data_IF_551704146695
#
_entry.id   IF_551704146695
#
_cell.length_a   1.000
_cell.length_b   1.000
_cell.length_c   1.000
_cell.angle_alpha   90.00
_cell.angle_beta   90.00
_cell.angle_gamma   90.00
#
_symmetry.space_group_name_H-M   'P 1'
#
loop_
_entity.id
_entity.type
_entity.pdbx_description
1 polymer ?
#
# COMPACT_ATOMS: atom_id res chain seq x y z
N UNK A 1 -6.10 7.68 -4.10
CA UNK A 1 -5.51 8.18 -5.26
C UNK A 1 -6.26 7.70 -6.86
N UNK A 2 -6.55 8.30 -7.77
CA UNK A 2 -6.71 7.96 -8.86
C UNK A 2 -5.90 8.31 -10.25
N UNK A 3 -5.40 7.60 -11.43
CA UNK A 3 -4.25 8.02 -12.32
C UNK A 3 -5.09 8.45 -13.61
N UNK A 4 -5.87 7.28 -13.90
CA UNK A 4 -6.55 7.57 -15.41
C UNK A 4 -8.08 6.48 -15.30
N UNK A 5 -8.46 5.75 -13.96
CA UNK A 5 -9.28 4.67 -14.39
C UNK A 5 -10.90 5.21 -13.32
N UNK A 6 -11.61 5.56 -13.62
CA UNK A 6 -12.96 6.39 -13.53
C UNK A 6 -14.04 5.24 -12.95
N UNK A 7 -14.54 4.09 -13.74
CA UNK A 7 -14.87 3.40 -13.25
C UNK A 7 -14.73 2.79 -12.00
N UNK A 8 -13.72 2.30 -11.09
CA UNK A 8 -14.03 1.76 -9.63
C UNK A 8 -14.29 2.79 -8.92
N UNK A 9 -13.96 4.17 -9.21
CA UNK A 9 -14.41 5.48 -8.19
C UNK A 9 -15.65 5.24 -7.97
N UNK A 10 -16.59 5.06 -9.08
CA UNK A 10 -17.81 5.23 -8.54
C UNK A 10 -18.43 3.87 -7.39
N UNK A 11 -17.93 2.88 -7.90
CA UNK A 11 -18.07 1.65 -7.03
C UNK A 11 -17.74 1.56 -5.43
N UNK A 12 -16.56 2.26 -5.53
CA UNK A 12 -15.43 2.93 -4.28
C UNK A 12 -17.11 3.82 -3.07
N UNK A 13 -16.93 4.92 -3.89
CA UNK A 13 -18.16 6.01 -3.92
C UNK A 13 -19.18 5.29 -3.28
N UNK A 14 -20.02 4.39 -3.99
CA UNK A 14 -21.44 3.65 -3.19
C UNK A 14 -21.01 2.95 -2.27
N UNK A 15 -19.54 2.64 -2.05
CA UNK A 15 -19.28 0.82 -1.14
C UNK A 15 -19.23 1.68 -0.05
N UNK A 16 -18.75 3.06 0.22
CA UNK A 16 -18.41 4.07 1.70
C UNK A 16 -20.19 4.65 1.60
N UNK A 17 -21.02 4.76 0.88
CA UNK A 17 -22.09 5.68 1.02
C UNK A 17 -22.82 5.67 2.44
N UNK A 18 -23.64 6.41 3.11
CA UNK A 18 -23.83 6.28 4.74
C UNK A 18 -22.85 6.01 4.95
N UNK A 19 -21.62 6.27 5.42
CA UNK A 19 -20.37 6.02 6.61
C UNK A 19 -19.65 7.37 6.35
N UNK A 20 -19.35 8.28 5.44
CA UNK A 20 -18.46 9.08 5.10
C UNK A 20 -19.65 10.73 5.00
N UNK A 21 -19.28 11.31 5.99
CA UNK A 21 -19.62 12.78 5.96
C UNK A 21 -19.04 13.27 4.83
N UNK A 22 -17.59 12.72 4.27
CA UNK A 22 -17.12 14.11 3.17
C UNK A 22 -16.61 12.89 2.19
N UNK A 23 -16.34 13.20 0.76
CA UNK A 23 -15.36 12.47 -0.16
C UNK A 23 -14.43 13.07 -0.54
N UNK A 24 -13.39 12.62 -0.52
CA UNK A 24 -11.73 13.73 -1.04
C UNK A 24 -11.41 12.91 -2.11
N UNK A 25 -11.19 13.19 -3.67
CA UNK A 25 -10.84 12.09 -4.90
C UNK A 25 -9.53 13.03 -4.85
N UNK A 26 -8.70 12.42 -5.21
CA UNK A 26 -7.10 13.42 -5.49
C UNK A 26 -6.90 12.18 -6.61
N UNK A 27 -6.50 13.31 -7.58
CA UNK A 27 -6.55 12.90 -9.33
C UNK A 27 -5.19 13.08 -9.66
N UNK A 28 -4.31 12.06 -9.65
CA UNK A 28 -2.76 11.98 -10.27
C UNK A 28 -2.76 12.30 -11.66
N UNK A 29 -3.71 11.48 -12.55
CA UNK A 29 -4.26 11.24 -13.86
C UNK A 29 -3.89 12.90 -14.73
N UNK A 30 -4.55 12.47 -15.88
CA UNK A 30 -4.81 13.70 -16.52
C UNK A 30 -6.40 14.21 -17.15
N UNK A 31 -6.73 12.79 -16.61
CA UNK A 31 -8.55 12.58 -17.24
C UNK A 31 -9.12 13.80 -16.16
N UNK A 32 -10.22 14.55 -16.81
CA UNK A 32 -10.94 15.66 -15.91
C UNK A 32 -12.31 14.56 -15.80
N UNK A 33 -12.88 14.80 -14.48
CA UNK A 33 -13.91 13.90 -13.90
C UNK A 33 -15.26 15.12 -14.42
N UNK A 34 -16.32 14.62 -14.75
CA UNK A 34 -17.72 15.58 -15.33
C UNK A 34 -18.15 15.71 -13.89
N UNK A 35 -18.72 14.29 -13.19
CA UNK A 35 -19.50 14.31 -12.00
C UNK A 35 -18.34 13.51 -11.00
N UNK A 36 -19.10 14.09 -9.68
CA UNK A 36 -18.26 13.65 -8.88
C UNK A 36 -19.30 13.67 -7.67
N UNK A 37 -20.73 14.18 -7.55
CA UNK A 37 -21.61 13.92 -6.76
C UNK A 37 -21.49 15.14 -5.84
N UNK A 38 -21.44 14.67 -4.52
CA UNK A 38 -20.88 15.26 -3.10
C UNK A 38 -19.29 15.40 -3.22
N UNK A 39 -18.85 14.95 -3.59
CA UNK A 39 -16.72 14.93 -4.02
C UNK A 39 -16.15 16.05 -3.67
N UNK A 40 -15.17 16.27 -2.31
CA UNK A 40 -14.20 17.69 -3.15
C UNK A 40 -13.54 16.59 -4.10
N UNK A 41 -12.59 17.54 -5.21
CA UNK A 41 -11.80 17.25 -6.27
C UNK A 41 -11.02 17.40 -6.28
N UNK A 42 -9.02 17.17 -6.20
CA UNK A 42 -8.74 17.77 -5.79
C UNK A 42 -7.40 17.12 -7.16
N UNK A 43 -7.03 18.02 -8.31
CA UNK A 43 -6.27 17.46 -9.22
C UNK A 43 -4.62 18.00 -8.63
N UNK A 44 -4.02 16.91 -9.06
CA UNK A 44 -2.71 16.66 -8.19
C UNK A 44 -1.75 16.62 -9.81
N UNK A 45 -0.80 17.40 -10.06
CA UNK A 45 0.29 16.66 -11.13
C UNK A 45 1.30 15.73 -10.01
N UNK A 46 1.19 14.33 -11.20
CA UNK A 46 2.06 13.38 -11.06
C UNK A 46 3.45 13.56 -10.63
N UNK A 47 4.13 13.35 -10.12
CA UNK A 47 5.68 13.70 -9.93
C UNK A 47 6.68 12.73 -9.28
N UNK A 48 5.67 11.37 -9.59
CA UNK A 48 6.61 10.22 -9.23
C UNK A 48 7.04 10.19 -7.58
N UNK A 49 5.77 10.82 -6.97
CA UNK A 49 5.78 10.68 -5.31
C UNK A 49 4.00 10.36 -4.70
N UNK A 50 4.07 9.11 -4.01
CA UNK A 50 2.64 8.74 -4.16
C UNK A 50 2.38 9.88 -2.73
N UNK A 51 2.96 9.92 -1.70
CA UNK A 51 3.23 10.75 -0.38
C UNK A 51 2.26 12.03 -0.61
N UNK A 52 2.95 13.06 -1.87
CA UNK A 52 2.67 14.16 -1.79
C UNK A 52 1.08 14.42 -2.06
N UNK A 53 0.71 13.62 -3.14
CA UNK A 53 -0.73 13.72 -3.12
C UNK A 53 -1.56 13.38 -2.33
N UNK A 54 -1.19 12.34 -1.74
CA UNK A 54 -2.63 11.64 -0.49
C UNK A 54 -2.16 13.19 0.53
N UNK A 55 -0.80 13.47 1.12
CA UNK A 55 -0.86 14.55 1.90
C UNK A 55 -1.44 16.00 1.80
N UNK A 56 -1.74 16.26 0.05
CA UNK A 56 -2.50 17.26 -0.67
C UNK A 56 -4.07 17.18 -0.05
N UNK A 57 -4.41 15.93 -0.45
CA UNK A 57 -5.85 15.26 0.08
C UNK A 57 -5.78 15.26 1.32
N UNK A 58 -5.56 15.19 2.42
CA UNK A 58 -5.59 15.11 3.59
C UNK A 58 -5.64 16.62 4.32
N UNK A 59 -4.65 17.44 3.59
CA UNK A 59 -5.38 19.10 3.90
C UNK A 59 -6.33 19.38 3.98
N UNK A 60 -7.17 18.73 2.95
CA UNK A 60 -8.62 19.36 2.43
C UNK A 60 -9.68 18.43 3.20
N UNK A 61 -9.24 17.33 4.07
CA UNK A 61 -10.36 16.77 5.54
C UNK A 61 -10.63 17.44 6.05
N UNK A 62 -11.66 17.65 6.75
CA UNK A 62 -12.62 18.51 8.07
C UNK A 62 -13.04 17.75 8.95
N UNK A 63 -13.45 16.36 8.72
CA UNK A 63 -13.87 15.12 9.47
C UNK A 63 -12.51 14.26 10.24
N UNK A 64 -12.85 14.39 11.33
CA UNK A 64 -12.50 14.30 12.82
C UNK A 64 -11.31 12.46 12.21
N UNK A 65 -11.49 11.21 11.25
CA UNK A 65 -11.03 10.44 10.75
C UNK A 65 -11.49 9.97 9.45
N UNK A 66 -10.18 9.47 9.00
CA UNK A 66 -9.93 9.28 7.73
C UNK A 66 -9.70 7.65 7.35
N UNK A 67 -10.58 7.59 6.10
CA UNK A 67 -10.32 5.91 5.94
C UNK A 67 -9.70 6.73 4.22
N UNK A 68 -8.74 5.92 4.13
CA UNK A 68 -8.20 6.27 2.82
C UNK A 68 -8.41 5.00 2.53
N UNK A 69 -8.35 5.24 0.63
CA UNK A 69 -8.36 4.05 0.11
C UNK A 69 -8.21 4.67 -1.67
N UNK A 70 -7.82 3.27 -2.22
CA UNK A 70 -7.08 3.25 -3.41
C UNK A 70 -8.26 2.89 -4.52
N UNK A 71 -7.92 3.35 -5.52
CA UNK A 71 -9.38 3.21 -6.61
C UNK A 71 -9.20 1.75 -7.58
N UNK A 72 -8.68 1.07 -6.42
CA UNK A 72 -8.61 -0.70 -7.03
C UNK A 72 -8.88 -1.51 -5.92
N UNK A 73 -9.38 -0.44 -4.78
CA UNK A 73 -9.67 -1.29 -3.64
C UNK A 73 -11.46 -0.90 -2.87
N UNK A 74 -11.54 -2.31 -2.64
CA UNK A 74 -13.16 -1.92 -2.04
C UNK A 74 -13.45 -2.44 -0.11
N UNK A 75 -14.66 -2.01 0.20
CA UNK A 75 -14.43 -2.52 1.59
C UNK A 75 -16.21 -3.36 1.61
N UNK A 76 -16.38 -4.45 2.17
CA UNK A 76 -17.49 -4.76 2.13
C UNK A 76 -18.17 -4.67 3.46
N UNK A 77 -19.60 -4.57 3.45
CA UNK A 77 -20.80 -4.07 4.54
C UNK A 77 -20.29 -4.78 5.86
N UNK A 78 -19.68 -5.82 6.27
CA UNK A 78 -19.06 -6.53 7.12
C UNK A 78 -17.91 -5.39 8.02
N UNK A 79 -17.17 -4.79 6.93
CA UNK A 79 -16.05 -4.13 7.08
C UNK A 79 -16.22 -2.88 7.55
N UNK A 80 -17.56 -2.49 6.29
CA UNK A 80 -17.99 -0.89 7.07
C UNK A 80 -18.37 -0.78 8.48
N UNK A 81 -19.56 -1.83 9.07
CA UNK A 81 -19.30 -1.96 10.38
C UNK A 81 -18.44 -1.97 11.31
N UNK A 82 -17.61 -2.82 10.81
CA UNK A 82 -16.38 -2.54 11.88
C UNK A 82 -15.26 -0.92 11.76
N UNK A 83 -15.21 -0.67 10.78
CA UNK A 83 -14.65 0.79 10.40
C UNK A 83 -15.66 1.75 11.23
N UNK A 84 -16.72 1.72 11.25
CA UNK A 84 -17.84 2.49 12.45
C UNK A 84 -17.63 2.32 13.53
N UNK A 85 -17.59 0.89 13.94
CA UNK A 85 -17.35 0.43 15.88
C UNK A 85 -15.36 1.37 15.76
N UNK A 86 -15.28 1.23 14.99
CA UNK A 86 -13.42 1.52 15.35
C UNK A 86 -13.37 3.04 16.38
N UNK A 87 -14.17 3.48 15.05
CA UNK A 87 -13.64 5.33 15.25
C UNK A 87 -14.79 5.68 16.51
N UNK A 88 -15.59 4.93 17.07
CA UNK A 88 -16.02 5.27 18.79
C UNK A 88 -16.22 4.26 19.75
N UNK A 89 -15.07 3.55 19.34
CA UNK A 89 -14.63 2.05 20.63
C UNK A 89 -13.51 3.00 21.61
N UNK A 90 -12.75 3.98 21.52
CA UNK A 90 -11.37 4.39 22.20
C UNK A 90 -10.80 5.83 21.56
N UNK A 91 -11.30 6.48 22.33
CA UNK A 91 -10.53 7.65 22.51
C UNK A 91 -8.59 7.81 22.56
N UNK A 92 -8.28 6.97 22.56
CA UNK A 92 -6.94 6.75 22.87
C UNK A 92 -6.26 5.71 21.97
N UNK A 93 -6.85 5.70 20.45
CA UNK A 93 -6.03 5.20 19.57
C UNK A 93 -6.47 6.14 18.29
N UNK A 94 -5.41 6.65 17.72
CA UNK A 94 -5.28 7.03 16.34
C UNK A 94 -5.25 6.69 14.97
N UNK A 95 -4.73 5.18 15.15
CA UNK A 95 -4.93 4.88 13.88
C UNK A 95 -4.81 3.59 14.06
N UNK A 96 -5.75 2.60 13.07
CA UNK A 96 -5.93 1.02 12.81
C UNK A 96 -4.99 0.47 11.38
N UNK A 97 -4.34 -0.08 12.22
CA UNK A 97 -4.03 -1.25 10.54
C UNK A 97 -4.85 -2.01 10.47
N UNK A 98 -5.55 -2.15 8.90
CA UNK A 98 -6.28 -2.89 8.76
C UNK A 98 -5.55 -4.16 7.54
N UNK A 99 -6.07 -4.98 7.58
CA UNK A 99 -5.77 -6.50 6.30
C UNK A 99 -6.05 -5.66 4.97
N UNK A 100 -4.93 -5.22 3.98
CA UNK A 100 -5.27 -5.13 2.72
C UNK A 100 -5.01 -6.61 2.17
N UNK A 101 -5.83 -6.97 1.42
CA UNK A 101 -6.22 -8.33 0.84
C UNK A 101 -5.98 -8.57 -0.40
N UNK A 102 -4.75 -8.90 -1.11
CA UNK A 102 -4.69 -8.35 -2.43
C UNK A 102 -4.55 -9.93 -2.68
N UNK A 103 -5.71 -9.95 -4.08
CA UNK A 103 -5.87 -11.33 -4.99
C UNK A 103 -5.38 -11.55 -5.49
N UNK A 104 -5.28 -12.66 -6.29
CA UNK A 104 -4.52 -13.49 -7.32
C UNK A 104 -5.06 -14.26 -8.05
N UNK A 105 -4.54 -14.11 -9.40
CA UNK A 105 -5.02 -15.61 -9.95
C UNK A 105 -4.83 -16.91 -9.25
N UNK A 106 -5.83 -17.89 -9.50
CA UNK A 106 -5.61 -19.49 -8.66
C UNK A 106 -4.68 -19.61 -9.15
N UNK A 107 -3.99 -20.00 -10.18
CA UNK A 107 -2.44 -20.81 -10.57
C UNK A 107 -1.16 -19.68 -9.78
N UNK A 108 -1.49 -19.07 -9.22
CA UNK A 108 -0.23 -18.07 -9.25
C UNK A 108 0.00 -18.61 -7.36
N UNK A 109 1.27 -19.46 -7.56
CA UNK A 109 2.12 -19.78 -6.07
C UNK A 109 2.95 -18.94 -5.80
N UNK A 110 3.18 -17.84 -4.76
CA UNK A 110 3.69 -16.53 -4.67
C UNK A 110 3.98 -17.07 -3.20
N UNK A 111 5.34 -16.76 -2.66
CA UNK A 111 5.71 -16.39 -1.33
C UNK A 111 4.50 -15.74 -0.11
N UNK A 112 4.00 -16.12 0.90
CA UNK A 112 3.02 -15.44 1.71
C UNK A 112 1.20 -15.48 0.90
N UNK A 113 0.89 -16.32 -0.29
CA UNK A 113 0.05 -16.60 -0.57
C UNK A 113 -0.96 -17.86 0.35
N UNK A 114 -2.35 -16.92 0.56
CA UNK A 114 -2.88 -18.14 1.52
C UNK A 114 -4.32 -18.15 0.67
N UNK A 115 -4.99 -18.73 1.08
CA UNK A 115 -6.12 -19.57 0.63
C UNK A 115 -6.85 -18.38 1.79
N UNK A 116 -7.80 -18.18 0.94
CA UNK A 116 -9.03 -17.30 1.44
C UNK A 116 -10.52 -17.49 1.35
N UNK A 117 -11.86 -17.34 2.36
CA UNK A 117 -13.11 -17.31 1.94
C UNK A 117 -13.23 -16.39 0.32
N UNK A 118 -14.10 -17.12 -0.60
CA UNK A 118 -14.24 -16.93 -1.79
C UNK A 118 -14.65 -15.76 -1.81
N UNK A 119 -14.54 -14.68 -2.85
CA UNK A 119 -14.92 -13.37 -3.24
C UNK A 119 -14.70 -13.06 -4.20
N UNK A 120 -15.73 -12.81 -5.35
CA UNK A 120 -16.00 -12.59 -6.20
C UNK A 120 -15.29 -13.67 -7.46
N UNK A 121 -15.22 -14.37 -7.09
CA UNK A 121 -14.39 -15.82 -7.42
C UNK A 121 -13.04 -16.06 -7.82
N UNK A 122 -11.88 -15.41 -6.03
CA UNK A 122 -11.47 -15.69 -5.92
C UNK A 122 -10.33 -15.94 -4.54
N UNK A 123 -10.30 -16.98 -4.67
CA UNK A 123 -9.94 -17.90 -3.52
C UNK A 123 -7.98 -18.23 -3.01
N UNK A 124 -7.26 -17.02 -3.61
CA UNK A 124 -5.83 -16.85 -3.68
C UNK A 124 -5.79 -15.83 -3.31
N UNK A 125 -4.83 -15.17 -1.96
CA UNK A 125 -4.39 -13.48 -2.05
C UNK A 125 -3.24 -13.96 -0.82
N UNK A 126 -2.90 -12.47 -1.37
CA UNK A 126 -1.92 -12.05 0.34
C UNK A 126 -2.07 -10.97 0.88
N UNK A 127 -1.89 -11.30 2.01
CA UNK A 127 -2.43 -10.10 3.24
C UNK A 127 -1.39 -8.90 3.11
N UNK A 128 -1.26 -7.98 3.44
CA UNK A 128 -0.63 -6.97 3.96
C UNK A 128 -1.19 -6.24 4.94
N UNK A 129 -0.68 -5.73 5.73
CA UNK A 129 -0.97 -5.11 7.14
C UNK A 129 -0.90 -3.25 6.83
N UNK A 130 -1.63 -2.54 6.70
CA UNK A 130 -1.00 -1.09 6.52
C UNK A 130 -2.03 -0.08 7.51
N UNK A 131 -2.04 1.17 7.56
CA UNK A 131 -2.69 1.72 8.22
C UNK A 131 -3.92 2.48 7.07
N UNK A 132 -5.04 2.31 7.44
CA UNK A 132 -5.45 3.16 6.22
C UNK A 132 -7.19 4.01 7.01
N UNK A 133 -7.14 3.21 8.52
CA UNK A 133 -8.58 4.33 9.20
C UNK A 133 -7.06 4.63 10.43
N UNK A 134 -7.52 6.52 10.38
CA UNK A 134 -6.96 7.05 11.19
C UNK A 134 -7.22 8.49 11.51
N UNK A 135 -7.15 9.26 12.52
CA UNK A 135 -7.31 10.50 12.77
C UNK A 135 -7.38 11.56 12.09
N UNK A 136 -7.77 12.35 11.61
CA UNK A 136 -7.19 13.39 11.05
C UNK A 136 -6.05 14.70 11.72
N UNK A 137 -5.14 14.33 11.77
CA UNK A 137 -4.31 15.52 12.32
C UNK A 137 -3.20 15.89 11.81
N UNK A 138 -2.66 17.18 11.83
CA UNK A 138 -1.31 17.66 11.14
C UNK A 138 -0.15 16.76 11.47
N UNK A 139 -0.10 16.27 12.61
CA UNK A 139 1.39 15.36 13.08
C UNK A 139 0.86 14.36 12.21
N UNK A 140 -0.47 13.91 11.71
CA UNK A 140 -0.45 12.17 10.93
C UNK A 140 -0.39 12.28 9.32
N UNK A 141 0.82 12.57 8.89
CA UNK A 141 1.29 12.70 7.33
C UNK A 141 1.93 11.29 6.68
N UNK A 142 1.59 11.00 5.31
CA UNK A 142 2.25 10.12 4.53
C UNK A 142 3.71 10.31 4.29
N UNK A 143 4.82 9.51 4.34
CA UNK A 143 6.09 9.43 3.95
C UNK A 143 6.45 8.40 2.69
N UNK A 144 7.46 8.73 2.02
CA UNK A 144 8.17 8.06 0.89
C UNK A 144 7.25 8.09 -0.52
N UNK A 145 8.24 8.40 -1.45
CA UNK A 145 7.63 8.03 -2.63
C UNK A 145 6.74 7.28 -3.29
N UNK A 146 7.30 5.80 -2.33
CA UNK A 146 6.48 4.58 -3.52
C UNK A 146 6.63 3.86 -1.70
N UNK A 147 5.55 3.09 -1.34
CA UNK A 147 5.13 2.05 -0.26
C UNK A 147 5.11 3.53 0.85
N UNK A 148 4.58 4.29 0.60
CA UNK A 148 4.32 5.20 1.47
C UNK A 148 3.30 4.71 2.70
N UNK A 149 3.88 5.71 3.87
CA UNK A 149 3.16 5.16 4.90
C UNK A 149 3.05 6.39 6.08
N UNK A 150 2.65 5.60 6.86
CA UNK A 150 1.90 6.78 8.10
C UNK A 150 2.43 6.34 9.48
N UNK A 151 3.54 5.39 9.62
CA UNK A 151 4.28 4.45 10.53
C UNK A 151 4.52 6.12 11.37
N UNK A 152 6.00 6.60 10.56
CA UNK A 152 7.27 7.56 11.18
C UNK A 152 6.48 8.22 11.73
N UNK A 153 5.33 9.07 11.04
CA UNK A 153 4.46 9.95 11.63
C UNK A 153 4.12 9.99 12.96
N UNK A 154 2.87 9.03 13.06
CA UNK A 154 2.69 8.42 14.15
C UNK A 154 3.70 8.19 15.56
N UNK A 155 4.77 7.29 14.97
CA UNK A 155 5.80 7.29 15.66
C UNK A 155 6.35 8.03 16.41
N UNK A 156 6.67 9.16 15.57
CA UNK A 156 7.57 10.65 16.24
C UNK A 156 6.55 11.56 17.01
N UNK A 157 5.55 11.31 16.48
CA UNK A 157 4.20 12.13 17.56
C UNK A 157 3.71 11.41 18.69
N UNK A 158 4.09 10.27 18.42
CA UNK A 158 3.70 9.18 20.01
C UNK A 158 2.44 8.57 20.10
N UNK A 159 1.67 8.48 18.72
CA UNK A 159 0.12 8.85 18.37
C UNK A 159 0.25 6.73 18.16
N UNK A 160 -0.96 6.43 19.54
CA UNK A 160 -1.03 5.19 19.34
C UNK A 160 -1.60 4.65 17.97
N UNK A 161 -1.30 3.22 17.51
CA UNK A 161 -1.81 3.30 16.60
C UNK A 161 -2.30 1.26 17.19
N UNK A 162 -3.50 0.80 16.23
CA UNK A 162 -3.44 -0.86 17.04
C UNK A 162 -3.87 -1.83 16.17
N UNK A 163 -4.19 -2.69 16.32
CA UNK A 163 -4.47 -4.03 14.49
C UNK A 163 -5.55 -3.89 14.70
N UNK A 164 -6.80 -4.12 13.88
CA UNK A 164 -7.83 -4.18 13.32
C UNK A 164 -8.20 -6.02 12.72
N UNK A 165 -9.61 -5.85 12.74
CA UNK A 165 -10.04 -7.12 12.09
C UNK A 165 -11.22 -6.53 10.72
N UNK A 166 -10.55 -4.91 10.18
CA UNK A 166 -11.18 -4.53 9.13
C UNK A 166 -10.37 -5.16 8.11
N UNK A 167 -10.94 -6.00 6.93
CA UNK A 167 -10.50 -5.93 5.16
C UNK A 167 -10.63 -4.97 4.26
N UNK A 168 -9.56 -4.56 3.94
CA UNK A 168 -10.19 -4.14 2.35
C UNK A 168 -9.52 -4.89 1.32
N UNK A 169 -10.62 -5.04 0.19
CA UNK A 169 -10.10 -6.15 -1.28
C UNK A 169 -9.32 -5.13 -1.87
N UNK A 170 -8.29 -5.60 -1.91
CA UNK A 170 -7.27 -5.33 -3.14
C UNK A 170 -6.95 -5.34 -4.48
N UNK A 171 -7.38 -5.12 -6.00
CA UNK A 171 -7.34 -5.65 -6.95
C UNK A 171 -6.36 -5.33 -7.88
N UNK A 172 -5.48 -5.10 -7.50
CA UNK A 172 -4.49 -4.28 -8.14
C UNK A 172 -2.90 -5.27 -8.70
N UNK A 173 -2.96 -6.10 -7.51
CA UNK A 173 -2.09 -7.21 -7.56
C UNK A 173 -1.79 -8.43 -8.86
N UNK A 174 -3.40 -8.11 -9.26
CA UNK A 174 -4.16 -8.47 -10.95
C UNK A 174 -2.99 -8.06 -11.91
N UNK A 175 -2.66 -6.78 -12.28
CA UNK A 175 -2.34 -6.11 -13.53
C UNK A 175 -0.43 -5.52 -12.98
N UNK A 176 0.15 -6.24 -12.12
CA UNK A 176 1.22 -5.82 -11.42
C UNK A 176 2.18 -6.07 -12.30
N UNK A 177 2.58 -6.70 -13.51
CA UNK A 177 3.75 -6.76 -14.45
C UNK A 177 4.30 -5.62 -15.21
N UNK A 178 3.02 -4.80 -15.65
CA UNK A 178 3.08 -3.74 -16.86
C UNK A 178 3.87 -2.96 -16.42
N UNK A 179 4.10 -2.65 -14.72
CA UNK A 179 4.26 -1.67 -13.94
C UNK A 179 5.26 -1.38 -13.04
N UNK A 180 5.87 -2.87 -13.53
CA UNK A 180 7.20 -3.64 -12.06
C UNK A 180 8.42 -2.92 -12.49
N UNK A 181 9.04 -2.64 -13.82
CA UNK A 181 10.02 -1.69 -14.32
C UNK A 181 9.97 -0.41 -13.18
N UNK A 182 8.94 0.25 -13.43
CA UNK A 182 8.28 1.84 -13.17
C UNK A 182 8.73 1.72 -11.09
N UNK A 183 8.13 1.16 -10.33
CA UNK A 183 8.03 0.11 -9.20
C UNK A 183 9.58 0.10 -9.36
N UNK A 184 10.59 -0.33 -9.78
CA UNK A 184 11.56 -0.68 -9.10
C UNK A 184 12.48 0.53 -9.39
N UNK A 185 12.63 1.47 -10.09
CA UNK A 185 12.95 2.88 -10.41
C UNK A 185 12.41 3.82 -9.22
N UNK A 186 11.32 4.12 -8.16
CA UNK A 186 10.93 4.32 -7.61
C UNK A 186 11.02 3.91 -6.42
N UNK A 187 11.71 3.10 -6.17
CA UNK A 187 12.44 1.85 -4.81
C UNK A 187 13.40 2.28 -4.98
N UNK A 188 14.43 1.95 -6.20
CA UNK A 188 15.76 2.58 -6.06
C UNK A 188 15.82 4.16 -5.63
N UNK A 189 14.70 4.82 -5.85
CA UNK A 189 15.23 6.38 -5.31
C UNK A 189 14.77 6.36 -4.12
N UNK A 190 14.02 5.63 -3.70
CA UNK A 190 13.74 5.68 -1.69
C UNK A 190 14.67 5.32 -1.19
N UNK A 191 15.39 4.20 -1.66
CA UNK A 191 16.31 3.72 -0.92
C UNK A 191 17.76 4.63 -1.25
N UNK A 192 18.15 5.22 -2.43
CA UNK A 192 18.78 6.89 -2.46
C UNK A 192 18.34 7.39 -1.32
N UNK A 193 17.37 8.32 -1.05
CA UNK A 193 16.81 9.49 -0.24
C UNK A 193 16.99 8.95 0.92
N UNK A 194 16.47 7.70 1.11
CA UNK A 194 15.98 7.36 2.75
C UNK A 194 16.88 5.88 3.20
N UNK A 195 18.06 6.17 3.28
CA UNK A 195 19.18 5.06 3.23
C UNK A 195 19.13 4.53 5.15
N UNK A 196 18.57 5.36 5.70
CA UNK A 196 18.00 5.03 7.09
C UNK A 196 16.94 4.28 7.65
N UNK A 197 16.14 4.61 6.48
CA UNK A 197 15.13 3.63 6.34
C UNK A 197 14.73 1.74 6.23
N UNK A 198 14.77 1.44 6.96
CA UNK A 198 15.05 -0.08 6.88
C UNK A 198 14.45 -1.03 6.06
N UNK A 199 12.90 -0.26 5.55
CA UNK A 199 12.02 -0.86 4.50
C UNK A 199 12.41 -0.66 3.23
N UNK A 200 13.12 0.53 2.96
CA UNK A 200 13.81 1.05 1.29
C UNK A 200 14.64 0.10 1.34
N UNK A 201 15.57 -0.81 1.54
CA UNK A 201 16.59 -2.00 1.34
C UNK A 201 15.66 -3.20 0.71
N UNK A 202 14.57 -3.37 1.41
CA UNK A 202 13.49 -4.67 1.39
C UNK A 202 12.67 -4.25 0.32
N UNK A 203 12.11 -3.33 -0.22
CA UNK A 203 11.05 -2.83 -1.55
C UNK A 203 12.22 -2.67 -2.74
N UNK A 204 13.58 -2.10 -2.44
CA UNK A 204 14.40 -2.34 -3.43
C UNK A 204 15.02 -3.98 -3.62
N UNK A 205 15.11 -4.45 -3.18
CA UNK A 205 14.99 -6.41 -3.33
C UNK A 205 14.18 -6.81 -3.81
N UNK A 206 12.76 -6.78 -3.28
CA UNK A 206 11.54 -7.47 -3.82
C UNK A 206 11.56 -6.86 -4.89
N UNK A 207 11.51 -5.42 -5.32
CA UNK A 207 11.30 -4.57 -6.68
C UNK A 207 12.29 -5.32 -8.07
N UNK A 208 13.83 -5.21 -7.47
CA UNK A 208 14.46 -6.04 -8.27
C UNK A 208 14.23 -7.40 -8.96
N UNK A 209 14.18 -8.21 -7.68
CA UNK A 209 13.69 -9.69 -8.33
C UNK A 209 12.45 -9.46 -9.08
N UNK A 210 11.70 -9.26 -8.54
CA UNK A 210 10.06 -9.44 -9.49
C UNK A 210 10.27 -8.82 -10.86
N UNK A 211 11.54 -8.01 -11.77
CA UNK A 211 11.91 -7.62 -13.04
C UNK A 211 13.01 -8.49 -12.95
N UNK A 212 13.69 -9.42 -12.53
CA UNK A 212 14.49 -10.35 -12.50
C UNK A 212 15.91 -10.32 -12.03
N UNK A 213 16.02 -9.24 -11.79
CA UNK A 213 17.12 -8.14 -11.33
C UNK A 213 17.79 -9.49 -10.05
N UNK A 214 18.27 -10.16 -10.22
CA UNK A 214 18.53 -10.90 -9.35
C UNK A 214 20.26 -10.67 -8.56
N UNK A 215 20.92 -10.52 -8.94
CA UNK A 215 22.08 -10.14 -8.36
C UNK A 215 21.85 -8.24 -7.44
N UNK A 216 21.16 -7.82 -8.27
CA UNK A 216 20.61 -6.31 -7.55
C UNK A 216 20.02 -6.72 -6.42
N UNK A 217 19.09 -7.47 -6.55
CA UNK A 217 18.17 -7.73 -5.14
C UNK A 217 18.59 -8.48 -4.28
N UNK A 218 19.60 -9.45 -4.80
CA UNK A 218 20.68 -9.86 -3.44
C UNK A 218 21.61 -9.00 -3.12
N UNK A 219 22.05 -8.15 -3.27
CA UNK A 219 22.78 -6.89 -3.37
C UNK A 219 22.15 -5.80 -1.77
N UNK A 220 20.56 -5.68 -2.42
CA UNK A 220 19.55 -4.68 -1.45
C UNK A 220 19.57 -5.26 -0.11
N UNK A 221 19.25 -6.65 -0.46
CA UNK A 221 18.90 -7.43 1.01
C UNK A 221 19.80 -7.76 1.98
N UNK A 222 21.56 -7.99 1.46
CA UNK A 222 22.65 -7.38 2.22
C UNK A 222 22.67 -6.55 2.64
N UNK A 223 22.63 -5.81 2.25
CA UNK A 223 23.30 -4.35 2.25
C UNK A 223 21.89 -3.80 3.45
N UNK A 224 20.81 -4.28 3.63
CA UNK A 224 20.25 -4.19 4.72
C UNK A 224 19.85 -4.74 5.85
N UNK A 225 20.06 -5.79 5.62
CA UNK A 225 21.25 -7.15 6.71
C UNK A 225 22.37 -6.46 7.66
N UNK A 226 23.39 -5.93 6.74
CA UNK A 226 24.55 -5.91 7.20
C UNK A 226 24.24 -4.42 8.46
N UNK A 227 23.46 -3.70 7.57
CA UNK A 227 23.32 -2.40 8.38
C UNK A 227 22.12 -2.73 9.83
N UNK A 228 21.26 -3.28 9.58
CA UNK A 228 19.97 -3.67 10.32
C UNK A 228 20.20 -5.03 11.24
N UNK A 229 21.16 -5.91 11.17
CA UNK A 229 20.75 -7.00 11.50
C UNK A 229 19.51 -7.87 11.49
N UNK A 230 18.59 -7.46 10.83
CA UNK A 230 17.05 -7.56 10.85
C UNK A 230 17.13 -9.41 10.12
N UNK A 231 16.76 -10.13 10.53
CA UNK A 231 15.81 -11.53 10.13
C UNK A 231 14.90 -11.27 8.76
N UNK A 232 15.08 -10.62 8.43
CA UNK A 232 13.29 -10.22 7.36
C UNK A 232 14.20 -9.84 6.48
N UNK A 233 15.38 -9.67 6.42
CA UNK A 233 16.03 -9.62 4.94
C UNK A 233 16.92 -10.97 4.60
N UNK A 234 16.73 -12.18 6.15
CA UNK A 234 17.59 -12.97 5.82
C UNK A 234 17.13 -14.37 4.92
N UNK A 235 15.58 -14.24 5.48
CA UNK A 235 15.06 -15.29 4.74
C UNK A 235 14.78 -15.04 2.85
N UNK A 236 14.70 -13.73 1.83
CA UNK A 236 14.67 -13.73 0.98
C UNK A 236 16.60 -13.91 0.05
N UNK A 237 16.98 -13.45 0.63
CA UNK A 237 18.61 -13.98 0.94
C UNK A 237 18.53 -15.22 0.56
N UNK A 238 18.23 -15.82 1.38
CA UNK A 238 18.92 -17.30 0.91
C UNK A 238 18.63 -17.89 0.17
N UNK A 239 16.70 -17.48 -0.27
CA UNK A 239 15.82 -17.90 -1.48
C UNK A 239 16.77 -17.52 -3.04
N UNK A 240 17.46 -16.36 -2.68
CA UNK A 240 18.49 -15.37 -3.73
C UNK A 240 19.36 -16.64 -4.39
N UNK A 241 19.97 -16.78 -3.04
CA UNK A 241 21.06 -17.51 -3.17
C UNK A 241 21.35 -19.04 -3.98
N UNK A 242 19.92 -19.59 -3.69
CA UNK A 242 19.30 -20.63 -4.01
C UNK A 242 19.49 -20.58 -6.02
N UNK A 243 18.88 -19.48 -5.76
CA UNK A 243 18.51 -18.72 -7.41
C UNK A 243 19.87 -18.95 -8.07
N UNK A 244 20.78 -17.61 -7.52
CA UNK A 244 22.27 -17.61 -8.20
C UNK A 244 22.60 -18.82 -8.76
N UNK A 245 22.68 -20.11 -7.43
CA UNK A 245 23.56 -21.04 -7.85
C UNK A 245 22.76 -22.02 -9.22
N UNK A 246 21.31 -21.99 -9.19
CA UNK A 246 20.87 -22.53 -10.32
C UNK A 246 20.85 -21.78 -11.81
N UNK A 247 21.17 -20.41 -11.70
CA UNK A 247 21.41 -19.89 -12.83
C UNK A 247 23.17 -20.15 -13.37
N UNK A 248 24.05 -20.06 -12.49
CA UNK A 248 25.38 -19.68 -13.13
C UNK A 248 25.63 -21.68 -13.39
N UNK A 249 24.95 -22.74 -12.77
CA UNK A 249 25.04 -24.49 -12.92
C UNK A 249 24.41 -24.25 -14.46
N UNK A 250 23.77 -23.96 -15.49
CA UNK A 250 23.55 -23.78 -16.57
C UNK A 250 24.48 -23.09 -17.61
N UNK A 251 25.72 -22.57 -17.29
CA UNK A 251 26.65 -22.19 -18.06
C UNK A 251 28.06 -22.93 -18.35
N UNK A 252 27.40 -24.26 -17.74
CA UNK A 252 28.98 -25.31 -17.93
C UNK A 252 29.08 -25.93 -18.89
#
# INVERSE_FOLDING_TARGET
MIKDEFKPVKDIIKSVEGICDEKIIVITGNKRVKESGDCKILYFPWHDDYSTPLNAGLRLCESDWVLRMDSDEEIDEINLKRVQKAVTLRDDVWAYEVCQRGYLPQKRVEFGVKLVPEHKGYTNAVDDRCIRLFRNDPRVFFEFNTHETLYNSLERARLRYVKSNIVIHHWGKLNMKDKASYYYELAKDRARRHPEDMQSYYYLGVSAEFIGKIEESYQAFLAGYKKYRNEYYRVPMEHLKRKRRSTNGRIN
#
